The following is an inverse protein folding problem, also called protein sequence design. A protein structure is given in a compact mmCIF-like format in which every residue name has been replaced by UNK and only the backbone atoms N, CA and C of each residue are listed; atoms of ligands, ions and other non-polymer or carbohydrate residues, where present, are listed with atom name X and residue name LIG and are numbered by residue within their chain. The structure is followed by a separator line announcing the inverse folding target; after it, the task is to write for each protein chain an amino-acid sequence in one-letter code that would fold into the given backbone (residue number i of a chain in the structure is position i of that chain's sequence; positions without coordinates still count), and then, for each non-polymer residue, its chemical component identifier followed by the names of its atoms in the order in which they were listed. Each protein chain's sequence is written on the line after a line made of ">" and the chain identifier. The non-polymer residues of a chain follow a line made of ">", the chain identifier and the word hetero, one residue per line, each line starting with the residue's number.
data_IF_372204621928
#
_entry.id   IF_372204621928
#
_cell.length_a   1.000
_cell.length_b   1.000
_cell.length_c   1.000
_cell.angle_alpha   90.00
_cell.angle_beta   90.00
_cell.angle_gamma   90.00
#
_symmetry.space_group_name_H-M   'P 1'
#
loop_
_entity.id
_entity.type
_entity.pdbx_description
1 polymer ?
#
# COMPACT_ATOMS: atom_id res chain seq x y z
N UNK A 1 -38.02 20.17 49.63
CA UNK A 1 -37.94 18.65 48.23
C UNK A 1 -38.46 19.18 47.70
N UNK A 2 -37.64 18.47 46.31
CA UNK A 2 -37.58 18.09 45.28
C UNK A 2 -38.51 18.42 44.20
N UNK A 3 -38.44 19.68 44.04
CA UNK A 3 -39.25 20.22 42.35
C UNK A 3 -38.66 20.88 41.00
N UNK A 4 -37.55 21.19 41.33
CA UNK A 4 -36.67 21.89 40.44
C UNK A 4 -35.81 21.24 39.65
N UNK A 5 -36.15 19.85 39.80
CA UNK A 5 -34.74 18.99 39.34
C UNK A 5 -35.01 18.35 37.89
N UNK A 6 -36.78 18.21 38.03
CA UNK A 6 -37.54 18.01 36.83
C UNK A 6 -37.25 18.44 35.81
N UNK A 7 -37.60 20.00 35.91
CA UNK A 7 -37.73 20.36 34.36
C UNK A 7 -36.45 20.57 33.44
N UNK A 8 -35.78 20.44 34.22
CA UNK A 8 -34.43 20.52 33.52
C UNK A 8 -33.87 19.03 33.11
N UNK A 9 -33.96 18.13 32.99
CA UNK A 9 -33.92 16.64 32.61
C UNK A 9 -35.09 16.52 31.64
N UNK A 10 -36.36 16.97 31.86
CA UNK A 10 -37.11 16.96 31.12
C UNK A 10 -37.07 17.61 29.20
N UNK A 11 -36.08 18.92 29.87
CA UNK A 11 -36.00 20.08 28.63
C UNK A 11 -34.95 19.46 27.59
N UNK A 12 -33.70 19.00 28.65
CA UNK A 12 -33.09 18.10 27.95
C UNK A 12 -32.86 17.00 27.08
N UNK A 13 -34.15 16.28 27.93
CA UNK A 13 -34.47 14.63 27.02
C UNK A 13 -35.25 15.47 25.50
N UNK A 14 -36.49 16.14 26.02
CA UNK A 14 -36.87 16.82 24.29
C UNK A 14 -36.29 17.11 23.31
N UNK A 15 -34.81 18.08 24.16
CA UNK A 15 -33.79 18.73 23.03
C UNK A 15 -33.39 17.86 22.57
N UNK A 16 -32.76 16.14 22.89
CA UNK A 16 -32.47 15.30 22.62
C UNK A 16 -33.14 14.39 21.51
N UNK A 17 -34.54 14.75 21.82
CA UNK A 17 -35.37 13.52 21.00
C UNK A 17 -35.74 14.89 19.71
N UNK A 18 -35.32 15.76 20.00
CA UNK A 18 -35.87 16.72 18.38
C UNK A 18 -34.65 16.91 18.03
N UNK A 19 -33.30 16.82 18.27
CA UNK A 19 -32.13 16.47 17.83
C UNK A 19 -31.85 15.08 16.77
N UNK A 20 -32.42 13.99 17.65
CA UNK A 20 -32.61 12.31 16.78
C UNK A 20 -34.03 12.44 15.68
N UNK A 21 -34.54 13.38 15.48
CA UNK A 21 -35.53 13.44 15.24
C UNK A 21 -35.25 14.32 13.37
N UNK A 22 -34.68 15.29 13.93
CA UNK A 22 -34.09 16.10 12.31
C UNK A 22 -33.23 15.34 11.60
N UNK A 23 -31.98 14.63 12.74
CA UNK A 23 -30.94 13.49 11.74
C UNK A 23 -31.88 12.06 11.25
N UNK A 24 -33.01 11.44 11.62
CA UNK A 24 -33.71 10.78 11.16
C UNK A 24 -34.98 11.19 9.98
N UNK A 25 -34.59 12.58 9.58
CA UNK A 25 -35.60 13.17 8.66
C UNK A 25 -35.24 12.62 7.05
N UNK A 26 -35.31 11.36 6.98
CA UNK A 26 -34.68 10.79 5.90
C UNK A 26 -34.14 12.00 4.39
N UNK A 27 -32.25 12.15 4.61
CA UNK A 27 -32.46 12.81 2.99
C UNK A 27 -32.76 12.34 1.90
N UNK A 28 -34.13 11.77 1.37
CA UNK A 28 -34.51 11.69 -0.08
C UNK A 28 -33.50 12.04 -0.86
N UNK A 29 -32.37 10.85 -0.89
CA UNK A 29 -31.62 11.59 -2.26
C UNK A 29 -31.78 11.76 -3.21
N UNK A 30 -32.39 13.06 -3.90
CA UNK A 30 -33.23 13.77 -4.71
C UNK A 30 -32.50 13.75 -6.12
N UNK A 31 -32.27 12.48 -6.02
CA UNK A 31 -31.14 12.40 -7.78
C UNK A 31 -31.77 13.24 -8.88
N UNK A 32 -31.07 14.63 -9.48
CA UNK A 32 -31.26 15.18 -10.48
C UNK A 32 -31.69 14.21 -11.37
N UNK A 33 -32.64 14.74 -12.38
CA UNK A 33 -33.64 13.76 -13.76
C UNK A 33 -32.36 13.59 -14.31
N UNK A 34 -30.99 14.78 -14.97
CA UNK A 34 -29.92 14.20 -15.80
C UNK A 34 -29.38 12.90 -15.61
N UNK A 35 -29.56 12.35 -14.22
CA UNK A 35 -28.72 11.41 -13.56
C UNK A 35 -29.64 9.96 -13.84
N UNK A 36 -30.71 10.33 -13.96
CA UNK A 36 -31.95 9.39 -14.25
C UNK A 36 -31.64 8.75 -15.43
N UNK A 37 -30.94 9.69 -16.32
CA UNK A 37 -31.11 9.59 -17.81
C UNK A 37 -29.48 8.91 -18.58
N UNK A 38 -28.67 8.87 -17.34
CA UNK A 38 -27.18 9.17 -17.86
C UNK A 38 -26.78 7.84 -18.18
N UNK A 39 -26.17 7.28 -18.94
CA UNK A 39 -25.47 6.11 -19.89
C UNK A 39 -23.86 6.43 -18.68
N UNK A 40 -23.22 5.33 -18.12
CA UNK A 40 -22.04 5.59 -17.72
C UNK A 40 -21.36 4.31 -18.07
N UNK A 41 -20.03 4.80 -18.59
CA UNK A 41 -18.89 3.41 -19.00
C UNK A 41 -17.91 3.33 -17.68
N UNK A 42 -18.30 2.36 -17.10
CA UNK A 42 -17.80 1.88 -16.18
C UNK A 42 -16.89 0.46 -16.47
N UNK A 43 -15.89 0.20 -15.09
CA UNK A 43 -15.35 -0.94 -14.83
C UNK A 43 -16.18 -2.09 -14.55
N UNK A 44 -16.67 -3.14 -14.81
CA UNK A 44 -17.60 -4.57 -14.13
C UNK A 44 -16.93 -4.95 -13.42
N UNK A 45 -15.43 -5.15 -14.36
CA UNK A 45 -15.13 -6.66 -13.45
C UNK A 45 -13.23 -6.47 -13.92
N UNK A 46 -12.62 -6.24 -13.18
CA UNK A 46 -11.03 -6.84 -13.58
C UNK A 46 -9.99 -7.11 -13.11
N UNK A 47 -9.02 -7.96 -13.61
CA UNK A 47 -8.26 -8.71 -13.27
C UNK A 47 -7.16 -8.31 -12.01
N UNK A 48 -6.68 -9.13 -11.84
CA UNK A 48 -5.30 -8.80 -10.79
C UNK A 48 -4.37 -8.04 -11.48
N UNK A 49 -3.60 -7.10 -11.23
CA UNK A 49 -2.08 -6.93 -11.64
C UNK A 49 -1.45 -8.01 -12.30
N UNK A 50 -0.75 -7.84 -13.45
CA UNK A 50 -0.36 -8.86 -13.81
C UNK A 50 0.99 -9.08 -13.18
N UNK A 51 1.49 -8.50 -12.21
CA UNK A 51 2.78 -8.20 -11.62
C UNK A 51 2.68 -7.96 -10.06
N UNK A 52 3.26 -9.06 -8.99
CA UNK A 52 3.02 -8.87 -7.53
C UNK A 52 3.78 -7.45 -7.14
N UNK A 53 4.28 -7.19 -7.78
CA UNK A 53 5.23 -5.92 -7.30
C UNK A 53 5.60 -4.93 -8.70
N UNK A 54 5.86 -3.71 -8.25
CA UNK A 54 6.44 -2.38 -9.38
C UNK A 54 4.90 -2.43 -10.62
N UNK A 55 5.15 -1.74 -11.46
CA UNK A 55 4.18 -1.21 -12.72
C UNK A 55 3.83 -2.57 -13.54
N UNK A 56 2.92 -2.96 -13.94
CA UNK A 56 2.20 -3.94 -14.67
C UNK A 56 0.99 -3.28 -15.42
N UNK A 57 0.14 -4.59 -15.44
CA UNK A 57 -1.09 -4.26 -16.49
C UNK A 57 -1.87 -5.19 -15.82
N UNK A 58 -3.52 -4.82 -16.34
CA UNK A 58 -4.67 -5.62 -15.89
C UNK A 58 -5.49 -5.41 -17.07
N UNK A 59 -6.49 -6.38 -17.21
CA UNK A 59 -7.94 -6.46 -17.83
C UNK A 59 -9.24 -5.71 -17.27
N UNK A 60 -9.68 -5.15 -17.64
CA UNK A 60 -10.96 -4.14 -16.87
C UNK A 60 -11.76 -4.45 -18.21
N UNK A 61 -12.77 -5.11 -17.75
CA UNK A 61 -14.28 -5.19 -18.74
C UNK A 61 -14.89 -3.53 -18.35
N UNK A 62 -15.17 -2.78 -19.80
CA UNK A 62 -15.84 -1.59 -19.34
C UNK A 62 -17.61 -1.90 -20.33
N UNK A 63 -17.75 -2.12 -19.63
CA UNK A 63 -19.65 -1.63 -19.76
C UNK A 63 -20.35 -0.32 -19.48
N UNK A 64 -21.38 0.23 -20.43
CA UNK A 64 -21.80 1.01 -20.28
C UNK A 64 -23.47 0.57 -19.51
N UNK A 65 -23.23 1.15 -18.40
CA UNK A 65 -24.80 1.14 -17.31
C UNK A 65 -25.81 1.63 -17.55
N UNK A 66 -27.01 1.47 -17.74
CA UNK A 66 -28.41 1.81 -17.91
C UNK A 66 -28.82 2.50 -16.74
N UNK A 67 -29.53 3.34 -16.80
CA UNK A 67 -30.69 3.61 -15.82
C UNK A 67 -31.61 2.28 -14.79
N UNK A 68 -31.47 1.14 -15.74
CA UNK A 68 -32.75 0.30 -15.30
C UNK A 68 -31.15 -0.82 -14.82
N UNK A 69 -30.16 -0.64 -15.21
CA UNK A 69 -28.91 -1.66 -14.66
C UNK A 69 -28.73 -2.88 -15.54
N UNK A 70 -28.73 -2.28 -16.54
CA UNK A 70 -28.28 -3.32 -17.78
C UNK A 70 -27.25 -2.65 -18.41
N UNK A 71 -26.51 -3.90 -18.67
CA UNK A 71 -25.01 -3.85 -18.86
C UNK A 71 -24.92 -3.73 -20.68
N UNK A 72 -24.82 -2.57 -21.23
CA UNK A 72 -24.44 -3.34 -22.52
C UNK A 72 -23.12 -2.06 -23.65
N UNK A 73 -22.57 -2.63 -24.57
CA UNK A 73 -21.38 -2.50 -25.05
C UNK A 73 -20.36 -2.46 -24.50
N UNK A 74 -19.85 -3.78 -23.67
CA UNK A 74 -18.95 -4.24 -22.80
C UNK A 74 -17.69 -4.02 -23.57
N UNK A 75 -16.69 -3.94 -23.45
CA UNK A 75 -15.19 -4.00 -24.02
C UNK A 75 -14.24 -4.17 -23.12
N UNK A 76 -12.84 -5.17 -23.86
CA UNK A 76 -12.30 -5.35 -22.56
C UNK A 76 -10.98 -4.44 -23.11
N UNK A 77 -10.36 -3.45 -21.51
CA UNK A 77 -9.87 -2.52 -22.16
C UNK A 77 -8.02 -3.11 -21.26
N UNK A 78 -7.25 -3.08 -21.58
CA UNK A 78 -5.86 -3.04 -20.79
C UNK A 78 -5.78 -1.80 -20.19
N UNK A 79 -5.06 -1.28 -18.88
CA UNK A 79 -5.47 -0.81 -18.01
C UNK A 79 -3.77 -0.80 -17.23
N UNK A 80 -3.48 -0.26 -17.25
CA UNK A 80 -1.77 0.18 -15.86
C UNK A 80 -2.30 0.03 -14.18
N UNK A 81 -1.00 -0.78 -13.72
CA UNK A 81 -1.48 -0.60 -12.62
C UNK A 81 0.08 -1.25 -11.62
N UNK A 82 -0.21 -0.45 -10.35
CA UNK A 82 1.19 -0.37 -9.63
C UNK A 82 0.81 -1.05 -8.38
N UNK A 83 1.45 -2.02 -8.14
CA UNK A 83 1.49 -2.76 -6.72
C UNK A 83 2.78 -2.19 -5.66
N UNK A 84 3.18 -2.96 -5.17
CA UNK A 84 4.18 -2.86 -3.97
C UNK A 84 5.61 -2.10 -4.63
N UNK A 85 5.85 -0.88 -4.72
CA UNK A 85 6.87 -0.47 -5.34
C UNK A 85 8.70 -0.99 -4.72
N UNK A 86 8.21 -2.15 -3.94
CA UNK A 86 9.74 -2.70 -3.91
C UNK A 86 9.20 -3.80 -4.06
N UNK A 87 10.29 -4.44 -5.12
CA UNK A 87 10.43 -6.34 -5.48
C UNK A 87 11.05 -6.37 -4.59
N UNK A 88 11.76 -6.63 -3.75
CA UNK A 88 12.82 -7.37 -2.73
C UNK A 88 14.43 -7.84 -3.57
N UNK A 89 14.49 -9.08 -3.36
CA UNK A 89 15.80 -9.73 -3.59
C UNK A 89 15.85 -10.51 -4.59
N UNK A 90 16.36 -10.70 -5.85
CA UNK A 90 16.61 -11.94 -7.00
C UNK A 90 17.70 -12.26 -6.94
N UNK A 91 17.70 -14.06 -6.37
CA UNK A 91 19.33 -14.36 -6.52
C UNK A 91 19.80 -14.59 -8.09
N UNK A 92 20.81 -14.32 -8.39
CA UNK A 92 21.61 -15.35 -9.07
C UNK A 92 22.64 -15.80 -8.82
N UNK A 93 23.40 -17.40 -9.80
CA UNK A 93 24.42 -17.75 -9.64
C UNK A 93 24.81 -18.22 -11.39
N UNK A 94 25.75 -17.94 -11.01
CA UNK A 94 26.29 -17.74 -12.40
C UNK A 94 27.86 -18.11 -12.34
N UNK A 95 28.18 -19.23 -13.11
CA UNK A 95 29.55 -19.72 -13.14
C UNK A 95 30.69 -18.42 -14.34
N UNK A 96 31.66 -17.96 -13.14
CA UNK A 96 32.86 -17.67 -14.20
C UNK A 96 32.84 -17.75 -15.85
N UNK A 97 32.94 -16.77 -16.13
CA UNK A 97 33.28 -16.75 -17.80
C UNK A 97 32.11 -17.05 -18.83
N UNK A 98 30.98 -17.12 -18.16
CA UNK A 98 29.13 -17.23 -18.55
C UNK A 98 28.89 -15.96 -18.77
N UNK A 99 27.73 -15.97 -20.02
CA UNK A 99 27.47 -14.30 -20.01
C UNK A 99 26.25 -14.23 -18.98
N UNK A 100 25.66 -13.21 -18.11
CA UNK A 100 24.92 -13.11 -17.18
C UNK A 100 23.95 -11.57 -17.59
N UNK A 101 22.32 -11.81 -17.81
CA UNK A 101 21.87 -10.76 -17.95
C UNK A 101 20.39 -10.31 -17.10
N UNK A 102 20.02 -9.13 -16.35
CA UNK A 102 19.43 -9.25 -15.93
C UNK A 102 18.43 -7.16 -15.70
N UNK A 103 17.37 -7.29 -15.82
CA UNK A 103 16.54 -5.86 -16.18
C UNK A 103 15.48 -5.37 -14.78
N UNK A 104 15.80 -4.09 -14.65
CA UNK A 104 14.52 -3.65 -13.74
C UNK A 104 13.51 -3.79 -14.14
N UNK A 105 13.42 -3.86 -16.08
CA UNK A 105 11.59 -4.09 -16.35
C UNK A 105 11.58 -5.66 -16.96
N UNK A 106 10.38 -6.03 -16.55
CA UNK A 106 9.83 -7.23 -17.28
C UNK A 106 9.50 -6.94 -18.45
N UNK A 107 9.23 -7.67 -19.51
CA UNK A 107 8.85 -7.61 -21.23
C UNK A 107 7.49 -7.98 -21.37
N UNK A 108 6.79 -7.75 -20.37
CA UNK A 108 5.11 -7.77 -20.20
C UNK A 108 4.96 -6.31 -19.96
N UNK A 109 5.52 -5.22 -18.81
CA UNK A 109 5.57 -4.10 -18.45
C UNK A 109 5.71 -3.02 -20.00
N UNK A 110 6.00 -3.34 -21.26
CA UNK A 110 6.31 -2.58 -22.48
C UNK A 110 4.60 -2.38 -23.07
N UNK A 111 4.14 -2.00 -22.31
CA UNK A 111 2.57 -1.03 -22.88
C UNK A 111 3.19 0.49 -22.50
N UNK A 112 4.11 0.88 -21.56
CA UNK A 112 4.84 2.07 -21.50
C UNK A 112 5.69 1.79 -22.40
N UNK A 113 5.92 2.89 -23.39
CA UNK A 113 6.83 3.80 -24.17
C UNK A 113 7.90 3.29 -22.93
N UNK A 114 9.19 3.07 -23.65
CA UNK A 114 10.52 2.99 -22.69
C UNK A 114 11.00 4.31 -22.67
N UNK A 115 10.17 5.55 -22.82
CA UNK A 115 10.57 7.01 -23.33
C UNK A 115 10.24 7.55 -21.59
N UNK A 116 9.18 6.97 -21.08
CA UNK A 116 8.34 7.08 -20.20
C UNK A 116 9.15 7.10 -18.63
N UNK A 117 10.55 6.17 -18.49
CA UNK A 117 10.78 5.86 -17.41
C UNK A 117 12.80 6.54 -17.40
N UNK A 118 13.18 6.62 -15.92
CA UNK A 118 14.70 6.40 -15.96
C UNK A 118 15.15 5.90 -15.12
N UNK A 119 16.07 4.97 -14.91
CA UNK A 119 16.93 4.02 -14.06
C UNK A 119 17.77 4.34 -13.56
N UNK A 120 18.04 4.26 -11.88
CA UNK A 120 19.19 4.48 -11.26
C UNK A 120 19.93 3.41 -10.77
N UNK A 121 21.13 3.03 -11.14
CA UNK A 121 21.62 1.92 -10.56
C UNK A 121 22.48 1.81 -9.63
N UNK A 122 22.56 0.96 -8.78
CA UNK A 122 24.06 1.03 -7.57
C UNK A 122 24.17 -0.11 -7.12
N UNK A 123 25.64 -0.31 -6.81
CA UNK A 123 25.88 -1.61 -6.41
C UNK A 123 26.78 -1.63 -4.95
N UNK A 124 26.45 -2.81 -4.22
CA UNK A 124 26.84 -3.25 -3.35
C UNK A 124 27.81 -4.77 -3.23
N UNK A 125 28.90 -4.18 -3.88
CA UNK A 125 30.06 -5.09 -4.77
C UNK A 125 30.34 -6.50 -3.50
N UNK A 126 30.90 -7.31 -4.28
CA UNK A 126 30.77 -8.38 -3.41
C UNK A 126 29.65 -8.99 -1.99
N UNK A 127 28.61 -8.19 -1.84
CA UNK A 127 28.02 -8.29 -0.79
C UNK A 127 26.13 -8.54 -1.10
N UNK A 128 25.91 -9.35 -0.54
CA UNK A 128 24.34 -9.59 -0.66
C UNK A 128 23.22 -9.19 0.06
N UNK A 129 22.95 -7.76 -0.09
CA UNK A 129 22.17 -7.15 0.93
C UNK A 129 21.00 -6.58 0.25
N UNK A 130 20.30 -5.49 0.82
CA UNK A 130 19.26 -5.01 0.95
C UNK A 130 19.47 -3.55 1.54
N UNK A 131 20.21 -3.39 2.53
CA UNK A 131 20.57 -2.23 3.01
C UNK A 131 21.06 -1.27 1.84
N UNK A 132 20.31 -0.24 1.76
CA UNK A 132 20.86 0.98 1.33
C UNK A 132 21.89 2.11 1.30
N UNK A 133 22.30 1.46 2.46
CA UNK A 133 23.35 2.23 2.98
C UNK A 133 24.82 2.11 2.11
N UNK A 134 25.06 0.65 2.14
CA UNK A 134 26.26 -0.14 1.15
C UNK A 134 26.16 0.16 0.01
N UNK A 135 25.23 0.87 -1.07
CA UNK A 135 24.81 0.82 -1.94
C UNK A 135 26.01 2.23 -2.53
N UNK A 136 26.90 1.99 -3.51
CA UNK A 136 27.47 3.24 -4.51
C UNK A 136 26.96 3.14 -6.09
N UNK A 137 26.96 4.58 -6.41
CA UNK A 137 26.56 4.62 -7.77
C UNK A 137 27.24 3.97 -8.69
N UNK A 138 26.07 3.06 -9.19
CA UNK A 138 26.95 2.05 -10.54
C UNK A 138 26.41 3.15 -11.95
N UNK A 139 27.22 2.82 -12.88
CA UNK A 139 26.69 3.75 -14.17
C UNK A 139 26.74 2.10 -15.14
N UNK A 140 25.49 2.83 -15.37
CA UNK A 140 24.35 2.31 -16.35
C UNK A 140 23.22 3.19 -16.72
N UNK A 141 23.02 3.37 -17.94
CA UNK A 141 21.98 4.21 -18.45
C UNK A 141 20.61 3.31 -18.73
N UNK A 142 21.10 2.58 -19.46
CA UNK A 142 19.96 1.69 -19.58
C UNK A 142 19.04 0.87 -18.57
N UNK A 143 17.90 -0.30 -18.57
CA UNK A 143 17.23 -0.67 -17.90
C UNK A 143 17.57 -1.98 -17.74
N UNK A 144 19.00 -2.74 -18.51
CA UNK A 144 19.41 -3.66 -18.22
C UNK A 144 21.14 -3.76 -18.08
N UNK A 145 21.45 -5.00 -17.16
CA UNK A 145 22.68 -5.04 -16.90
C UNK A 145 23.00 -6.46 -17.73
N UNK A 146 24.38 -5.71 -18.86
CA UNK A 146 24.70 -7.11 -19.55
C UNK A 146 26.22 -7.32 -18.99
N UNK A 147 26.42 -8.79 -18.54
CA UNK A 147 28.10 -9.49 -18.64
C UNK A 147 28.17 -10.60 -19.72
N UNK A 148 29.09 -10.49 -20.28
CA UNK A 148 29.96 -10.67 -21.37
C UNK A 148 30.95 -10.58 -21.68
N UNK A 149 31.90 -11.87 -21.03
CA UNK A 149 31.67 -12.90 -19.90
C UNK A 149 31.72 -11.98 -18.64
N UNK A 150 30.85 -13.05 -17.40
CA UNK A 150 31.05 -12.78 -16.01
C UNK A 150 32.02 -12.72 -15.40
N UNK A 151 32.42 -12.53 -14.44
CA UNK A 151 34.18 -12.29 -13.46
C UNK A 151 33.19 -12.31 -12.09
N UNK A 152 34.34 -12.87 -11.46
CA UNK A 152 34.38 -12.84 -9.75
C UNK A 152 33.94 -11.30 -9.32
N UNK A 153 34.84 -10.13 -10.15
CA UNK A 153 34.46 -8.67 -9.66
C UNK A 153 33.24 -8.23 -9.91
N UNK A 154 32.56 -8.76 -10.64
CA UNK A 154 30.71 -8.48 -10.79
C UNK A 154 29.84 -9.13 -9.74
N UNK A 155 30.58 -9.67 -8.99
CA UNK A 155 29.89 -10.23 -7.73
C UNK A 155 29.22 -9.27 -6.48
N UNK A 156 27.89 -9.25 -6.16
CA UNK A 156 27.46 -8.76 -5.04
C UNK A 156 25.90 -7.88 -5.71
N UNK A 157 25.21 -6.98 -4.85
CA UNK A 157 23.90 -6.74 -5.10
C UNK A 157 23.79 -5.41 -5.83
N UNK A 158 23.17 -5.57 -7.20
CA UNK A 158 22.76 -4.93 -7.74
C UNK A 158 21.30 -3.87 -7.81
N UNK A 159 21.42 -2.79 -6.81
CA UNK A 159 20.19 -2.47 -7.14
C UNK A 159 19.44 -1.43 -8.06
N UNK A 160 18.15 -1.45 -8.58
CA UNK A 160 17.65 -0.77 -9.67
C UNK A 160 16.22 -0.08 -9.00
N UNK A 161 16.63 1.64 -9.36
CA UNK A 161 15.66 2.29 -8.78
C UNK A 161 14.55 2.63 -10.40
N UNK A 162 13.48 2.33 -10.60
CA UNK A 162 12.66 2.91 -12.02
C UNK A 162 12.07 4.11 -11.55
N UNK A 163 12.36 5.35 -12.17
CA UNK A 163 11.51 6.44 -11.77
C UNK A 163 11.01 7.28 -12.93
N UNK A 164 9.57 7.37 -12.39
CA UNK A 164 8.69 8.53 -13.81
C UNK A 164 9.27 9.46 -14.08
N UNK A 165 9.81 10.05 -15.41
CA UNK A 165 10.51 11.07 -15.72
C UNK A 165 9.70 12.27 -15.55
N UNK A 166 8.16 12.56 -15.47
CA UNK A 166 7.79 13.68 -15.42
C UNK A 166 7.75 13.96 -13.57
N UNK A 167 7.87 13.01 -12.97
CA UNK A 167 7.69 13.31 -11.90
C UNK A 167 8.71 12.93 -10.54
N UNK A 168 10.12 11.94 -11.21
CA UNK A 168 11.12 11.25 -11.00
C UNK A 168 10.68 10.71 -9.62
N UNK A 169 9.23 10.36 -9.06
CA UNK A 169 8.83 9.00 -8.29
C UNK A 169 9.38 7.67 -8.42
N UNK A 170 9.80 7.70 -7.93
CA UNK A 170 10.41 5.81 -7.76
C UNK A 170 8.84 5.08 -7.40
N UNK A 171 8.85 4.05 -8.37
CA UNK A 171 7.87 2.88 -8.88
C UNK A 171 8.08 2.00 -8.57
N UNK A 172 9.47 1.40 -8.89
CA UNK A 172 9.97 -0.14 -8.88
C UNK A 172 11.36 0.01 -8.20
N UNK A 173 11.46 -1.11 -7.06
CA UNK A 173 12.97 -1.05 -6.70
C UNK A 173 13.03 -2.65 -6.65
N UNK A 174 14.18 -2.74 -7.39
CA UNK A 174 14.31 -4.38 -7.20
C UNK A 174 15.74 -4.59 -6.93
N UNK A 175 16.59 -5.69 -6.17
CA UNK A 175 17.63 -5.48 -5.90
C UNK A 175 17.81 -7.19 -6.94
N UNK A 176 19.14 -7.46 -6.83
CA UNK A 176 19.72 -8.24 -7.58
C UNK A 176 21.00 -8.77 -6.99
N UNK A 177 20.87 -9.47 -6.52
CA UNK A 177 22.20 -10.95 -5.49
C UNK A 177 22.78 -11.46 -6.42
N UNK A 178 23.99 -10.69 -7.28
CA UNK A 178 25.11 -12.06 -8.28
C UNK A 178 26.19 -12.28 -7.55
N UNK A 179 26.33 -13.93 -7.48
CA UNK A 179 27.12 -14.45 -7.19
C UNK A 179 27.35 -15.21 -8.14
N UNK A 180 28.90 -14.90 -8.30
CA UNK A 180 30.05 -15.13 -9.33
C UNK A 180 30.95 -16.55 -9.10
N UNK A 181 30.74 -17.72 -9.12
CA UNK A 181 31.29 -19.13 -8.83
C UNK A 181 32.25 -19.73 -10.13
N UNK A 182 33.42 -20.13 -9.55
CA UNK A 182 34.07 -20.58 -10.28
C UNK A 182 34.08 -21.89 -10.80
N UNK A 183 34.31 -22.48 -11.97
CA UNK A 183 33.58 -23.84 -12.84
C UNK A 183 34.16 -25.07 -11.94
N UNK A 184 34.50 -25.16 -11.14
CA UNK A 184 35.16 -26.32 -9.94
C UNK A 184 34.81 -26.41 -9.08
N UNK A 185 33.80 -25.32 -8.09
CA UNK A 185 33.18 -24.91 -7.01
C UNK A 185 31.30 -25.85 -6.83
N UNK A 186 31.03 -25.68 -6.09
CA UNK A 186 30.07 -26.81 -6.18
C UNK A 186 28.71 -25.62 -6.52
N UNK A 187 27.81 -26.06 -6.99
CA UNK A 187 27.01 -24.86 -7.73
C UNK A 187 25.65 -24.99 -6.51
N UNK A 188 25.64 -23.56 -5.88
CA UNK A 188 25.27 -22.75 -5.21
C UNK A 188 23.61 -22.61 -5.13
N UNK A 189 23.21 -23.09 -6.83
CA UNK A 189 21.60 -23.02 -7.41
C UNK A 189 21.04 -23.89 -5.88
N UNK A 190 20.41 -23.60 -4.76
CA UNK A 190 19.20 -23.40 -4.38
C UNK A 190 17.89 -24.67 -4.95
N UNK A 191 17.44 -23.48 -6.15
CA UNK A 191 16.93 -24.14 -6.47
C UNK A 191 16.81 -25.08 -7.52
N UNK A 192 17.85 -25.12 -8.01
CA UNK A 192 18.35 -26.63 -8.84
C UNK A 192 19.12 -28.00 -7.58
N UNK A 193 19.17 -27.33 -6.61
CA UNK A 193 19.19 -28.55 -5.73
C UNK A 193 17.93 -29.31 -4.84
N UNK A 194 16.98 -28.00 -5.34
CA UNK A 194 15.75 -28.99 -4.64
C UNK A 194 15.17 -30.05 -4.95
N UNK A 195 15.02 -31.15 -4.10
CA UNK A 195 14.32 -32.44 -4.70
C UNK A 195 12.83 -32.14 -5.26
N UNK A 196 12.09 -32.88 -5.89
CA UNK A 196 10.96 -32.56 -6.89
C UNK A 196 10.26 -32.49 -5.60
N UNK A 197 9.98 -32.79 -4.67
CA UNK A 197 9.08 -32.90 -3.59
C UNK A 197 9.09 -31.38 -2.96
N UNK A 198 10.48 -30.37 -2.71
CA UNK A 198 10.55 -29.37 -1.74
C UNK A 198 10.60 -28.51 -3.29
N UNK A 199 10.49 -28.56 -4.24
CA UNK A 199 9.30 -27.69 -5.58
C UNK A 199 8.39 -27.64 -5.29
N UNK A 200 7.73 -28.93 -5.21
CA UNK A 200 6.58 -28.73 -4.98
C UNK A 200 5.84 -28.19 -3.93
N UNK A 201 6.44 -28.70 -2.83
CA UNK A 201 6.32 -27.90 -1.12
C UNK A 201 6.13 -26.19 -1.50
N UNK A 202 7.35 -25.61 -2.04
CA UNK A 202 7.39 -24.38 -2.19
C UNK A 202 6.36 -23.57 -2.96
N UNK A 203 5.99 -24.29 -3.90
CA UNK A 203 4.84 -23.93 -5.02
C UNK A 203 3.41 -24.06 -4.41
N UNK A 204 3.12 -25.42 -3.58
CA UNK A 204 1.73 -25.69 -2.52
C UNK A 204 1.83 -24.44 -1.36
N UNK A 205 3.16 -23.67 -1.08
CA UNK A 205 3.16 -22.50 0.14
C UNK A 205 2.83 -21.49 -0.45
N UNK A 206 3.16 -21.06 -2.05
CA UNK A 206 2.68 -20.15 -3.04
C UNK A 206 1.15 -20.82 -3.45
N UNK A 207 0.89 -21.24 -3.53
CA UNK A 207 -0.32 -21.62 -4.22
C UNK A 207 -1.63 -22.44 -3.22
N UNK A 208 -1.65 -22.51 -1.47
CA UNK A 208 -2.37 -22.99 -0.59
C UNK A 208 -3.09 -21.72 -0.09
N UNK A 209 -3.51 -20.65 -0.85
CA UNK A 209 -4.36 -19.65 0.75
C UNK A 209 -6.13 -20.26 0.32
N UNK A 210 -6.25 -21.02 0.20
CA UNK A 210 -7.48 -21.47 0.84
C UNK A 210 -7.81 -21.86 2.22
N UNK A 211 -8.26 -21.68 3.53
CA UNK A 211 -8.71 -21.84 4.59
C UNK A 211 -7.17 -22.67 5.30
N UNK A 212 -6.95 -21.29 5.96
CA UNK A 212 -6.38 -21.45 7.43
C UNK A 212 -6.94 -20.03 8.03
N UNK A 213 -7.81 -20.46 9.22
CA UNK A 213 -9.11 -19.99 9.84
C UNK A 213 -7.82 -18.30 10.72
N UNK A 214 -8.87 -17.26 10.16
CA UNK A 214 -8.60 -16.07 11.08
C UNK A 214 -7.92 -16.12 12.63
N UNK A 215 -7.07 -16.21 12.85
CA UNK A 215 -6.56 -15.84 14.31
C UNK A 215 -5.41 -15.13 14.81
N UNK A 216 -4.13 -14.10 13.70
CA UNK A 216 -3.69 -13.57 13.66
C UNK A 216 -3.54 -11.96 13.35
N UNK A 217 -4.59 -11.50 13.40
CA UNK A 217 -4.54 -9.99 12.80
C UNK A 217 -5.86 -8.98 13.42
N UNK A 218 -6.21 -9.73 14.84
CA UNK A 218 -6.74 -8.91 16.03
C UNK A 218 -5.48 -8.40 16.78
N UNK A 219 -4.31 -8.32 16.57
CA UNK A 219 -4.10 -7.86 17.71
C UNK A 219 -3.18 -6.20 17.38
N UNK A 220 -2.85 -6.21 16.40
CA UNK A 220 -2.34 -4.77 15.22
C UNK A 220 -2.97 -3.70 15.43
N UNK A 221 -4.53 -4.16 15.56
CA UNK A 221 -5.73 -2.70 14.85
C UNK A 221 -5.90 -2.60 16.39
N UNK A 222 -5.99 -3.02 17.74
CA UNK A 222 -6.27 -2.91 18.83
C UNK A 222 -5.47 -1.92 19.57
N UNK A 223 -4.24 -1.61 18.69
CA UNK A 223 -3.07 -0.62 19.50
C UNK A 223 -3.16 0.49 18.73
N UNK A 224 -4.10 1.13 17.66
CA UNK A 224 -4.08 2.50 17.19
C UNK A 224 -5.39 3.05 17.42
N UNK A 225 -6.28 2.43 18.29
CA UNK A 225 -7.59 2.90 18.81
C UNK A 225 -7.75 3.40 20.03
N UNK A 226 -6.55 2.85 21.02
CA UNK A 226 -5.86 2.60 22.27
C UNK A 226 -5.55 4.50 22.29
N UNK A 227 -4.80 4.89 21.27
CA UNK A 227 -3.91 6.02 21.42
C UNK A 227 -5.20 7.58 21.47
N UNK A 228 -5.59 7.53 20.28
CA UNK A 228 -6.58 8.39 19.96
C UNK A 228 -8.09 8.82 21.33
N UNK A 229 -8.14 7.89 21.85
CA UNK A 229 -9.31 7.70 22.88
C UNK A 229 -8.65 8.21 24.11
N UNK A 230 -7.33 7.94 24.65
CA UNK A 230 -6.93 8.19 25.65
C UNK A 230 -6.55 9.78 25.77
N UNK A 231 -6.43 10.80 23.88
CA UNK A 231 -5.71 11.97 24.15
C UNK A 231 -7.37 12.78 23.94
N UNK A 232 -8.65 11.87 23.72
CA UNK A 232 -9.68 13.06 24.02
C UNK A 232 -9.86 12.91 25.39
N UNK A 233 -10.01 11.49 25.77
CA UNK A 233 -10.18 11.49 27.64
C UNK A 233 -9.55 12.25 28.38
N UNK A 234 -8.03 13.07 28.25
CA UNK A 234 -7.21 13.91 28.34
C UNK A 234 -7.70 15.14 28.38
N UNK A 235 -8.51 15.35 26.95
CA UNK A 235 -8.43 16.72 26.62
C UNK A 235 -10.07 17.08 27.45
N UNK A 236 -11.08 15.67 27.45
CA UNK A 236 -12.01 16.34 28.34
C UNK A 236 -11.74 16.15 29.99
N UNK A 237 -11.01 15.36 30.50
CA UNK A 237 -10.55 15.83 31.71
C UNK A 237 -9.97 17.05 32.20
N UNK A 238 -8.74 17.46 31.38
CA UNK A 238 -8.39 19.00 32.11
C UNK A 238 -9.40 19.65 31.58
N UNK A 239 -9.75 20.03 30.16
CA UNK A 239 -11.37 20.91 30.43
C UNK A 239 -12.26 21.38 31.31
N UNK A 240 -12.62 20.05 32.43
CA UNK A 240 -13.71 20.35 33.17
C UNK A 240 -13.08 20.65 34.52
N UNK A 241 -11.58 19.86 34.93
CA UNK A 241 -10.91 20.59 35.48
C UNK A 241 -10.67 22.05 36.06
N UNK A 242 -10.00 22.81 34.67
CA UNK A 242 -9.35 24.12 34.13
C UNK A 242 -11.03 24.61 34.13
N UNK A 243 -12.29 24.71 34.10
CA UNK A 243 -13.56 25.28 34.37
C UNK A 243 -13.75 25.55 35.79
N UNK A 244 -13.63 24.23 36.24
CA UNK A 244 -14.26 24.27 37.49
C UNK A 244 -12.61 25.44 38.75
N UNK A 245 -11.65 25.30 38.41
CA UNK A 245 -10.95 26.00 38.88
C UNK A 245 -11.20 27.67 38.65
N UNK A 246 -11.11 27.69 37.13
CA UNK A 246 -11.93 29.44 36.68
C UNK A 246 -13.06 29.66 37.43
N UNK A 247 -14.41 28.60 37.35
CA UNK A 247 -15.42 28.94 38.16
C UNK A 247 -14.89 29.45 40.22
N UNK A 248 -14.45 28.80 40.45
CA UNK A 248 -14.16 28.84 41.73
C UNK A 248 -12.85 30.09 42.17
N UNK A 249 -11.77 30.57 40.94
CA UNK A 249 -11.20 31.59 41.29
C UNK A 249 -12.53 32.70 41.16
N UNK A 250 -13.23 32.78 40.17
CA UNK A 250 -14.07 33.74 39.64
C UNK A 250 -15.33 34.31 41.05
N UNK A 251 -16.06 32.86 41.83
CA UNK A 251 -16.33 32.81 43.05
C UNK A 251 -15.48 33.67 44.19
N UNK A 252 -14.52 33.40 44.36
CA UNK A 252 -13.78 33.82 45.37
C UNK A 252 -13.54 35.17 45.16
N UNK A 253 -13.19 35.93 43.78
CA UNK A 253 -12.88 37.12 43.48
C UNK A 253 -13.86 38.03 43.93
N UNK A 254 -15.35 37.37 43.17
CA UNK A 254 -16.64 38.24 43.65
C UNK A 254 -16.98 38.23 44.73
N UNK A 255 -16.08 37.18 46.09
CA UNK A 255 -16.60 37.25 47.36
C UNK A 255 -15.56 38.57 48.10
N UNK A 256 -13.83 38.45 47.05
CA UNK A 256 -13.30 39.49 47.67
C UNK A 256 -13.98 40.57 47.45
N UNK A 257 -14.09 41.28 45.86
CA UNK A 257 -14.47 42.48 45.49
C UNK A 257 -16.09 43.02 46.34
N UNK A 258 -17.13 41.63 46.53
CA UNK A 258 -17.92 42.13 46.96
C UNK A 258 -18.00 42.62 48.72
N UNK A 259 -17.04 42.92 49.46
CA UNK A 259 -17.22 43.26 50.99
C UNK A 259 -17.06 44.95 50.75
#
# INVERSE_FOLDING_TARGET
>A
MKTLGNSHILGILLCAFYLVSVVSSGTEITIPEELKSAVAKIAVNSTSCSVTCGPGFKLEEMCEITPDGGRRNCTLRRSDCLTSWVCGLLHFTVPVGKPLQFSCLTSDTVGFGSRAYSYTWRLAQGLITTNDVLFKPFKNPDSVIRFSPTRESDAGTYRCDVRMLKTFKVIKRVYFGVRVTQNDLVDLNFQKSLTWEQKLAANKEEGNTENSTHEEVQEQQHFWQGELFYECLVGVASGVIGGVFVSMALYFFQKILGR
#
